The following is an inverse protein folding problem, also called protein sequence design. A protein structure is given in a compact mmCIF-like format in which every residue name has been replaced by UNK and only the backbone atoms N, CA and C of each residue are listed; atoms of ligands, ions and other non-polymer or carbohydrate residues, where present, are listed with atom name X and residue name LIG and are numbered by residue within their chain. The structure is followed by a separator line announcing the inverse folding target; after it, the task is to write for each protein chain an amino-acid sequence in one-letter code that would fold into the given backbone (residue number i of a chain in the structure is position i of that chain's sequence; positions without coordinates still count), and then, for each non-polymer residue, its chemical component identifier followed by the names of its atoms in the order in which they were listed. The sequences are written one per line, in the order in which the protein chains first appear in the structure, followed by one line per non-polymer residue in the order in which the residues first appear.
data_IF_109630096519
#
_entry.id   IF_109630096519
#
_cell.length_a   1.000
_cell.length_b   1.000
_cell.length_c   1.000
_cell.angle_alpha   90.00
_cell.angle_beta   90.00
_cell.angle_gamma   90.00
#
_symmetry.space_group_name_H-M   'P 1'
#
loop_
_entity.id
_entity.type
_entity.pdbx_description
1 polymer ?
#
# COMPACT_ATOMS: atom_id res chain seq x y z
N UNK A 1 12.37 26.01 30.38
CA UNK A 1 10.52 25.73 29.68
C UNK A 1 10.96 25.88 28.48
N UNK A 2 11.45 24.89 28.05
CA UNK A 2 11.37 24.63 26.43
C UNK A 2 10.47 23.25 26.18
N UNK A 3 9.56 24.40 25.09
CA UNK A 3 8.60 23.60 24.43
C UNK A 3 8.74 22.42 23.86
N UNK A 4 8.50 20.77 24.27
CA UNK A 4 7.90 19.71 23.39
C UNK A 4 6.92 20.11 22.13
N UNK A 5 7.57 19.95 21.32
CA UNK A 5 6.90 20.42 20.04
C UNK A 5 6.01 19.64 20.04
N UNK A 6 4.34 20.36 20.01
CA UNK A 6 3.42 19.56 19.91
C UNK A 6 2.86 18.37 18.94
N UNK A 7 2.34 17.60 19.64
CA UNK A 7 1.67 16.14 18.50
C UNK A 7 1.65 16.53 17.44
N UNK A 8 2.71 16.64 16.45
CA UNK A 8 2.53 16.13 15.20
C UNK A 8 2.30 14.74 14.70
N UNK A 9 1.59 14.09 15.08
CA UNK A 9 1.78 12.74 14.40
C UNK A 9 1.27 12.75 13.26
N UNK A 10 2.34 12.47 12.25
CA UNK A 10 2.53 13.39 10.60
C UNK A 10 1.20 12.07 10.29
N UNK A 11 0.45 12.38 9.73
CA UNK A 11 -0.26 11.91 8.80
C UNK A 11 0.31 11.23 7.45
N UNK A 12 0.82 9.77 7.62
CA UNK A 12 1.68 9.20 6.61
C UNK A 12 1.46 9.43 5.21
N UNK A 13 0.46 8.86 4.69
CA UNK A 13 0.19 9.03 3.72
C UNK A 13 -1.58 10.03 3.43
N UNK A 14 -1.46 10.87 2.61
CA UNK A 14 -2.36 11.51 2.02
C UNK A 14 -3.87 10.97 1.16
N UNK A 15 -4.96 11.59 1.58
CA UNK A 15 -5.53 10.94 0.73
C UNK A 15 -5.30 11.73 -1.22
N UNK A 16 -5.57 10.44 -1.95
CA UNK A 16 -4.84 10.20 -3.45
C UNK A 16 -3.16 9.87 -3.59
N UNK A 17 -3.09 9.25 -2.22
CA UNK A 17 -1.44 8.71 -1.95
C UNK A 17 -1.49 7.13 -2.99
N UNK A 18 -1.09 6.98 -3.66
CA UNK A 18 -0.96 5.29 -4.13
C UNK A 18 -0.13 4.31 -3.32
N UNK A 19 -0.73 3.29 -2.94
CA UNK A 19 -0.22 2.84 -2.23
C UNK A 19 -0.37 1.21 -2.57
N UNK A 20 0.18 -0.01 -1.77
CA UNK A 20 -0.17 -1.00 -1.64
C UNK A 20 -0.41 -1.77 -0.42
N UNK A 21 -1.48 -2.87 -0.46
CA UNK A 21 -1.57 -3.21 0.89
C UNK A 21 -1.51 -4.63 0.84
N UNK A 22 -0.84 -5.25 2.05
CA UNK A 22 -0.76 -6.84 1.65
C UNK A 22 -2.09 -7.19 2.23
N UNK A 23 -2.20 -8.26 1.51
CA UNK A 23 -3.36 -9.27 1.52
C UNK A 23 -2.89 -10.63 2.66
N UNK A 24 -3.36 -10.69 3.76
CA UNK A 24 -2.98 -12.00 4.29
C UNK A 24 -3.97 -13.17 3.44
N UNK A 25 -3.64 -13.97 2.82
CA UNK A 25 -4.30 -15.44 2.78
C UNK A 25 -4.21 -16.15 3.28
N UNK A 26 -4.97 -17.31 3.54
CA UNK A 26 -5.26 -18.37 4.22
C UNK A 26 -3.60 -19.53 4.22
N UNK A 27 -3.21 -19.44 2.83
CA UNK A 27 -2.50 -19.92 2.34
C UNK A 27 -0.80 -19.69 2.61
N UNK A 28 -0.46 -18.96 3.37
CA UNK A 28 0.91 -18.49 3.59
C UNK A 28 1.17 -17.02 2.47
N UNK A 29 0.63 -17.27 1.66
CA UNK A 29 1.07 -16.32 0.27
C UNK A 29 0.74 -14.46 0.45
N UNK A 30 1.58 -13.93 0.97
CA UNK A 30 1.60 -12.62 1.09
C UNK A 30 1.50 -11.87 -0.08
N UNK A 31 0.29 -11.17 -0.93
CA UNK A 31 0.55 -10.49 -1.88
C UNK A 31 0.07 -9.22 -1.75
N UNK A 32 0.10 -8.10 -2.22
CA UNK A 32 0.13 -6.67 -2.26
C UNK A 32 -0.79 -6.18 -3.32
N UNK A 33 -1.89 -5.43 -2.67
CA UNK A 33 -2.64 -5.16 -3.77
C UNK A 33 -2.54 -3.67 -4.12
N UNK A 34 -2.55 -2.96 -4.99
CA UNK A 34 -2.75 -1.86 -5.14
C UNK A 34 -3.97 -0.63 -5.32
N UNK A 35 -3.91 0.11 -4.60
CA UNK A 35 -5.34 1.04 -4.70
C UNK A 35 -4.50 2.81 -4.10
N UNK A 36 -5.90 3.32 -3.91
CA UNK A 36 -5.58 4.57 -3.60
C UNK A 36 -6.06 5.08 -1.94
N UNK A 37 -5.29 5.65 -1.43
CA UNK A 37 -6.19 6.14 0.02
C UNK A 37 -7.17 6.90 -0.02
N UNK A 38 -8.23 6.89 0.91
CA UNK A 38 -9.31 7.39 0.36
C UNK A 38 -10.03 8.37 1.43
N UNK A 39 -8.77 8.09 2.28
CA UNK A 39 -9.14 8.94 3.88
C UNK A 39 -8.19 8.18 5.44
N UNK A 40 -7.85 8.80 6.19
CA UNK A 40 -7.05 8.49 7.05
C UNK A 40 -6.98 8.83 7.90
N UNK A 41 -6.15 8.77 9.37
CA UNK A 41 -5.69 9.18 10.97
C UNK A 41 -4.35 9.16 11.03
N UNK A 42 -3.76 8.38 9.92
CA UNK A 42 -2.56 8.14 10.10
C UNK A 42 -1.98 6.59 10.82
N UNK A 43 -3.20 6.11 11.53
CA UNK A 43 -2.86 4.79 12.06
C UNK A 43 -3.70 3.85 11.38
N UNK A 44 -4.68 4.35 10.41
CA UNK A 44 -5.98 3.17 9.87
C UNK A 44 -5.77 4.33 8.47
N UNK A 45 -6.24 3.58 7.34
CA UNK A 45 -6.79 4.18 6.14
C UNK A 45 -7.60 3.36 5.63
N UNK A 46 -8.61 4.53 5.10
CA UNK A 46 -9.61 3.56 4.11
C UNK A 46 -8.50 3.48 2.53
N UNK A 47 -8.63 2.64 2.00
CA UNK A 47 -8.34 1.92 0.68
C UNK A 47 -9.13 1.70 -0.33
N UNK A 48 -9.17 2.14 -1.53
CA UNK A 48 -10.27 2.22 -2.22
C UNK A 48 -8.83 0.89 -3.70
N UNK A 49 -9.29 -0.38 -3.57
CA UNK A 49 -7.78 -1.04 -4.45
C UNK A 49 -8.88 -0.76 -5.79
N UNK A 50 -7.53 -0.60 -6.49
CA UNK A 50 -8.02 -1.17 -8.25
C UNK A 50 -8.42 -2.27 -8.64
N UNK A 51 -9.71 -2.32 -9.34
CA UNK A 51 -10.49 -2.86 -9.79
C UNK A 51 -9.86 -4.26 -10.63
N UNK A 52 -10.14 -6.06 -10.32
CA UNK A 52 -9.92 -7.11 -11.12
C UNK A 52 -10.64 -6.53 -12.33
N UNK A 53 -10.55 -6.67 -13.32
CA UNK A 53 -11.17 -6.86 -14.88
C UNK A 53 -12.47 -7.30 -14.44
N UNK A 54 -14.06 -6.43 -14.77
CA UNK A 54 -14.92 -6.97 -14.42
C UNK A 54 -16.08 -6.64 -13.26
N UNK A 55 -14.95 -6.36 -11.95
CA UNK A 55 -15.84 -4.98 -10.99
C UNK A 55 -15.79 -3.94 -10.50
N UNK A 56 -16.71 -3.08 -10.35
CA UNK A 56 -16.99 -1.86 -10.48
C UNK A 56 -15.83 -1.34 -8.98
N UNK A 57 -15.57 -0.52 -9.46
CA UNK A 57 -14.05 0.14 -8.43
C UNK A 57 -14.88 0.47 -7.05
N UNK A 58 -16.20 0.67 -7.18
CA UNK A 58 -16.63 1.38 -6.30
C UNK A 58 -16.78 0.78 -4.96
N UNK A 59 -17.05 -0.13 -4.77
CA UNK A 59 -17.49 -1.52 -3.82
C UNK A 59 -16.02 -1.99 -3.27
N UNK A 60 -14.84 -2.44 -3.75
CA UNK A 60 -13.81 -2.63 -3.18
C UNK A 60 -13.12 -1.54 -2.87
N UNK A 61 -13.94 -1.27 -1.40
CA UNK A 61 -12.73 -0.24 0.15
C UNK A 61 -12.98 -1.05 1.37
N UNK A 62 -11.59 -1.25 1.53
CA UNK A 62 -11.14 -1.68 2.97
C UNK A 62 -10.61 -0.67 3.57
N UNK A 63 -10.96 -1.31 5.31
CA UNK A 63 -9.98 -0.17 6.13
C UNK A 63 -9.04 -0.75 7.05
N UNK A 64 -7.87 -0.25 6.93
CA UNK A 64 -6.74 -1.41 6.93
C UNK A 64 -5.84 -0.35 7.87
N UNK A 65 -4.45 -1.69 8.91
CA UNK A 65 -4.31 -0.79 9.56
C UNK A 65 -2.88 -0.32 8.61
N UNK A 66 -2.15 0.76 9.08
CA UNK A 66 -0.93 1.16 8.60
C UNK A 66 0.25 0.22 8.46
N UNK A 67 0.56 -0.64 9.18
CA UNK A 67 1.54 -1.71 9.55
C UNK A 67 1.15 -2.75 7.82
N UNK A 68 0.26 -2.72 7.13
CA UNK A 68 0.11 -3.48 6.19
C UNK A 68 0.30 -2.86 4.61
N UNK A 69 0.41 -0.91 4.91
CA UNK A 69 0.45 -0.35 3.98
C UNK A 69 2.34 -0.10 3.45
N UNK A 70 2.29 0.08 2.50
CA UNK A 70 3.35 0.81 1.87
C UNK A 70 3.51 1.32 0.80
N UNK A 71 4.30 2.41 0.30
CA UNK A 71 4.03 2.90 -0.68
C UNK A 71 4.27 1.96 -2.19
N UNK A 72 3.52 2.74 -3.40
CA UNK A 72 4.02 1.43 -4.46
C UNK A 72 5.26 1.26 -4.65
N UNK A 73 6.16 0.17 -5.18
CA UNK A 73 7.10 0.48 -5.14
C UNK A 73 7.78 1.53 -6.43
N UNK A 74 8.85 1.80 -6.58
CA UNK A 74 9.84 2.54 -7.58
C UNK A 74 9.81 1.70 -9.17
N UNK A 75 9.17 1.98 -10.49
CA UNK A 75 8.93 1.10 -10.99
C UNK A 75 10.74 0.61 -11.30
N UNK A 76 10.78 -0.63 -11.19
CA UNK A 76 12.45 -1.53 -11.93
C UNK A 76 12.72 -0.56 -12.88
N UNK A 77 13.93 -0.32 -12.68
CA UNK A 77 15.05 -0.15 -13.69
C UNK A 77 15.42 -1.65 -14.64
N UNK A 78 14.74 -2.38 -15.32
CA UNK A 78 15.03 -3.57 -15.59
C UNK A 78 16.19 -3.58 -17.05
N UNK A 79 17.05 -2.49 -16.88
CA UNK A 79 17.85 -2.79 -17.91
C UNK A 79 19.11 -3.53 -17.47
N UNK A 80 19.29 -3.52 -16.11
CA UNK A 80 20.06 -4.59 -15.96
C UNK A 80 19.76 -6.04 -15.55
N UNK A 81 19.76 -7.26 -16.70
CA UNK A 81 18.91 -8.43 -16.67
C UNK A 81 19.02 -8.93 -15.55
N UNK A 82 18.22 -9.70 -15.34
CA UNK A 82 17.98 -10.77 -13.83
C UNK A 82 19.02 -11.58 -13.78
N UNK A 83 19.88 -11.93 -12.61
CA UNK A 83 20.08 -12.82 -12.31
C UNK A 83 20.06 -14.01 -11.71
N UNK A 84 20.83 -15.15 -11.82
CA UNK A 84 20.07 -16.10 -11.15
C UNK A 84 20.27 -15.96 -9.42
N UNK A 85 19.29 -16.25 -8.60
CA UNK A 85 19.21 -16.05 -7.21
C UNK A 85 18.17 -15.14 -7.07
N UNK A 86 17.80 -14.07 -8.13
CA UNK A 86 17.43 -12.64 -7.95
C UNK A 86 15.79 -12.88 -7.45
N UNK A 87 15.38 -12.34 -6.02
CA UNK A 87 14.11 -12.21 -5.13
C UNK A 87 13.43 -11.84 -6.29
N UNK A 88 12.19 -12.17 -6.86
CA UNK A 88 11.52 -10.49 -7.04
C UNK A 88 9.50 -11.02 -7.44
N UNK A 89 9.06 -9.94 -6.67
CA UNK A 89 7.56 -10.08 -6.87
C UNK A 89 7.13 -10.19 -8.31
N UNK A 90 6.37 -11.56 -8.58
CA UNK A 90 5.72 -11.93 -9.85
C UNK A 90 4.35 -11.04 -9.79
N UNK A 91 3.90 -10.08 -10.24
CA UNK A 91 2.58 -9.24 -10.70
C UNK A 91 1.82 -10.39 -11.04
N UNK A 92 0.48 -10.68 -10.88
CA UNK A 92 -0.07 -11.87 -11.55
C UNK A 92 -1.50 -10.78 -12.23
#
# INVERSE_FOLDING_TARGET
MQGIGKFGDIMKFKKGSRVEVLRKTYLSSCAWRCGEIISGNGQTYRVRYDGLWGLSNEDDVETVSREVVRPCPPPADVSDGWAVGDLVEVVR
#
